data_IF_678046655482
#
_entry.id   IF_678046655482
#
_cell.length_a   1.000
_cell.length_b   1.000
_cell.length_c   1.000
_cell.angle_alpha   90.00
_cell.angle_beta   90.00
_cell.angle_gamma   90.00
#
_symmetry.space_group_name_H-M   'P 1'
#
loop_
_entity.id
_entity.type
_entity.pdbx_description
1 polymer ?
#
# COMPACT_ATOMS: atom_id res chain seq x y z
N UNK A 1 -9.40 4.22 11.13
CA UNK A 1 -9.78 4.17 9.91
C UNK A 1 -9.66 2.45 10.09
N UNK A 2 -10.85 1.98 9.05
CA UNK A 2 -11.07 0.19 8.85
C UNK A 2 -10.34 -0.16 7.34
N UNK A 3 -10.12 -1.46 7.39
CA UNK A 3 -9.75 -1.87 6.40
C UNK A 3 -10.41 -1.57 5.07
N UNK A 4 -10.08 -1.33 4.10
CA UNK A 4 -10.37 -0.75 2.69
C UNK A 4 -10.60 0.42 2.70
N UNK A 5 -10.66 1.32 3.86
CA UNK A 5 -10.60 3.03 3.69
C UNK A 5 -9.28 3.52 2.68
N UNK A 6 -9.75 4.34 1.71
CA UNK A 6 -8.97 4.88 0.94
C UNK A 6 -8.48 6.66 1.49
N UNK A 7 -7.06 6.54 2.60
CA UNK A 7 -6.90 7.76 3.23
C UNK A 7 -6.18 8.73 1.81
N UNK A 8 -5.75 8.49 1.09
CA UNK A 8 -5.51 9.40 -0.39
C UNK A 8 -6.61 9.63 -1.38
N UNK A 9 -6.06 10.48 -2.17
CA UNK A 9 -7.29 10.74 -3.11
C UNK A 9 -6.31 9.90 -4.28
N UNK A 10 -6.94 9.50 -4.88
CA UNK A 10 -6.49 8.64 -5.94
C UNK A 10 -7.02 9.44 -7.83
N UNK A 11 -5.87 9.16 -8.62
CA UNK A 11 -5.91 9.22 -9.69
C UNK A 11 -6.98 8.10 -10.55
N UNK A 12 -8.55 8.59 -11.20
CA UNK A 12 -9.16 7.27 -11.22
C UNK A 12 -8.57 6.83 -12.58
N UNK A 13 -8.92 5.58 -12.53
CA UNK A 13 -8.38 4.64 -13.38
C UNK A 13 -9.37 3.57 -13.17
N UNK A 14 -9.94 2.98 -14.60
CA UNK A 14 -11.16 2.15 -14.40
C UNK A 14 -10.82 1.06 -15.49
N UNK A 15 -11.25 -0.43 -14.61
CA UNK A 15 -11.45 -1.80 -15.01
C UNK A 15 -10.89 -2.61 -13.59
N UNK A 16 -11.03 -3.73 -14.25
CA UNK A 16 -10.99 -5.29 -13.18
C UNK A 16 -10.41 -6.20 -13.78
N UNK A 17 -9.84 -6.22 -14.59
CA UNK A 17 -9.13 -7.15 -15.81
C UNK A 17 -7.74 -7.82 -14.68
N UNK A 18 -7.11 -7.23 -13.35
CA UNK A 18 -6.27 -8.00 -12.86
C UNK A 18 -6.47 -7.64 -11.07
N UNK A 19 -5.99 -8.25 -10.73
CA UNK A 19 -6.34 -7.83 -9.08
C UNK A 19 -4.87 -7.80 -8.53
N UNK A 20 -4.76 -7.26 -7.06
CA UNK A 20 -3.69 -6.84 -6.32
C UNK A 20 -3.98 -7.39 -4.57
N UNK A 21 -4.06 -8.39 -4.19
CA UNK A 21 -4.56 -8.93 -2.66
C UNK A 21 -3.29 -8.50 -2.43
N UNK A 22 -3.57 -8.27 -1.52
CA UNK A 22 -2.08 -8.19 0.41
C UNK A 22 -3.22 -8.45 1.81
N UNK A 23 -2.33 -8.89 2.04
CA UNK A 23 -2.83 -9.92 3.47
C UNK A 23 -1.78 -9.54 4.37
N UNK A 24 -2.02 -9.13 5.65
CA UNK A 24 -1.34 -8.74 6.81
C UNK A 24 -1.19 -10.04 7.88
N UNK A 25 -0.52 -9.87 8.44
CA UNK A 25 -0.45 -10.97 9.36
C UNK A 25 -0.99 -10.49 10.76
N UNK A 26 -1.70 -12.24 11.06
CA UNK A 26 -2.51 -12.19 12.25
C UNK A 26 -1.35 -11.83 13.63
N UNK A 27 -1.84 -10.72 14.58
CA UNK A 27 -0.58 -10.34 15.82
C UNK A 27 0.26 -9.45 15.14
N UNK A 28 0.60 -8.85 13.97
CA UNK A 28 1.48 -7.47 13.88
C UNK A 28 0.82 -6.57 14.55
N UNK A 29 0.95 -5.64 15.26
CA UNK A 29 0.59 -4.48 16.28
C UNK A 29 0.38 -3.09 14.66
N UNK A 30 0.79 -3.12 13.41
CA UNK A 30 1.20 -2.15 12.69
C UNK A 30 -0.05 -2.36 11.70
N UNK A 31 -0.47 -1.28 11.36
CA UNK A 31 -1.19 -1.37 10.36
C UNK A 31 -0.52 -0.96 9.02
N UNK A 32 -1.28 -0.95 7.98
CA UNK A 32 -0.47 -0.81 7.13
C UNK A 32 -1.27 0.21 5.26
N UNK A 33 -1.12 1.08 4.53
CA UNK A 33 -1.57 1.76 3.95
C UNK A 33 -1.26 1.51 2.50
N UNK A 34 -1.45 0.50 1.99
CA UNK A 34 -1.07 0.03 0.66
C UNK A 34 -1.31 1.10 -0.29
N UNK A 35 -0.68 1.62 -1.04
CA UNK A 35 -0.43 2.28 -2.44
C UNK A 35 0.26 2.34 -3.27
N UNK A 36 -0.84 1.52 -4.70
CA UNK A 36 -0.32 1.58 -5.81
C UNK A 36 -0.46 2.82 -6.81
N UNK A 37 0.51 2.75 -7.21
CA UNK A 37 0.62 3.87 -8.85
C UNK A 37 1.13 2.98 -9.66
N UNK A 38 0.65 4.26 -10.92
CA UNK A 38 0.65 3.32 -12.33
C UNK A 38 1.20 4.97 -12.81
N UNK A 39 2.46 4.95 -13.43
CA UNK A 39 2.84 5.98 -13.91
C UNK A 39 3.20 7.15 -13.42
N UNK A 40 3.43 6.96 -12.27
CA UNK A 40 4.04 7.80 -10.91
C UNK A 40 3.04 8.31 -9.94
N UNK A 41 2.14 8.17 -10.07
CA UNK A 41 0.56 8.62 -10.06
C UNK A 41 -0.55 7.73 -8.54
N UNK A 42 -0.98 7.86 -7.97
CA UNK A 42 -1.64 6.48 -7.07
C UNK A 42 -3.15 7.09 -7.95
N UNK A 43 -3.21 5.66 -7.83
CA UNK A 43 -4.57 5.02 -8.79
C UNK A 43 -5.61 4.26 -8.01
N UNK A 44 -4.54 4.04 -6.87
CA UNK A 44 -5.33 3.03 -5.92
C UNK A 44 -4.47 3.18 -4.59
N UNK A 45 -5.47 3.31 -3.45
CA UNK A 45 -4.79 2.75 -2.09
C UNK A 45 -5.86 2.66 -1.27
N UNK A 46 -5.30 2.04 0.10
CA UNK A 46 -6.38 1.29 0.73
C UNK A 46 -5.39 1.22 2.03
N UNK A 47 -6.24 1.66 3.56
CA UNK A 47 -6.04 1.16 4.47
C UNK A 47 -6.31 -0.54 5.24
N UNK A 48 -5.32 -0.96 6.04
CA UNK A 48 -5.63 -2.51 5.91
C UNK A 48 -4.78 -2.75 7.57
N UNK A 49 -6.39 -3.05 8.47
CA UNK A 49 -5.69 -3.38 9.83
C UNK A 49 -4.45 -4.44 10.52
N UNK A 50 -3.80 -4.65 10.55
CA UNK A 50 -3.13 -5.94 11.25
C UNK A 50 -4.02 -6.95 11.32
N UNK A 51 -3.74 -7.91 10.81
CA UNK A 51 -4.43 -9.50 10.44
C UNK A 51 -5.54 -9.47 9.48
N UNK A 52 -5.75 -8.21 8.87
CA UNK A 52 -6.76 -8.06 7.55
C UNK A 52 -5.95 -8.56 6.22
N UNK A 53 -6.69 -8.52 5.27
CA UNK A 53 -6.34 -8.22 4.28
C UNK A 53 -7.41 -7.81 2.88
N UNK A 54 -6.70 -7.14 1.78
CA UNK A 54 -7.66 -6.19 0.94
C UNK A 54 -7.45 -6.74 -0.23
N UNK A 55 -8.21 -6.47 -1.40
CA UNK A 55 -7.97 -7.15 -2.58
C UNK A 55 -8.39 -5.73 -3.51
N UNK A 56 -7.63 -5.23 -4.57
CA UNK A 56 -7.81 -4.00 -5.15
C UNK A 56 -8.21 -4.90 -6.85
N UNK A 57 -8.70 -3.88 -7.29
CA UNK A 57 -8.93 -4.37 -8.91
C UNK A 57 -8.87 -3.16 -9.82
N UNK A 58 -7.82 -3.30 -10.87
CA UNK A 58 -7.30 -2.36 -11.31
C UNK A 58 -7.18 -3.24 -13.03
N UNK A 59 -7.47 -1.86 -14.11
CA UNK A 59 -7.09 -2.51 -15.23
C UNK A 59 -5.79 -3.43 -15.60
N UNK A 60 -5.52 -3.97 -16.66
CA UNK A 60 -3.80 -4.33 -17.21
C UNK A 60 -3.19 -3.39 -17.18
N UNK A 61 -1.90 -3.46 -16.84
CA UNK A 61 -0.91 -2.33 -16.61
C UNK A 61 0.17 -2.49 -16.27
N UNK A 62 0.96 -1.28 -16.07
CA UNK A 62 2.29 -1.96 -15.28
C UNK A 62 2.34 -1.11 -13.95
N UNK A 63 2.09 -1.60 -12.99
CA UNK A 63 1.76 -1.21 -11.33
C UNK A 63 3.68 -1.17 -10.78
N UNK A 64 2.97 0.00 -9.59
CA UNK A 64 4.37 -0.21 -8.63
C UNK A 64 3.35 -0.32 -7.41
N UNK A 65 3.81 -0.88 -6.07
CA UNK A 65 3.21 -1.13 -4.61
C UNK A 65 4.35 -0.93 -3.92
N UNK A 66 3.78 -0.03 -2.75
CA UNK A 66 3.90 1.04 -1.75
C UNK A 66 3.49 0.75 -0.49
N UNK A 67 4.05 -0.15 0.33
CA UNK A 67 3.65 0.11 1.44
C UNK A 67 3.92 0.64 2.96
N UNK A 68 3.06 1.43 3.03
CA UNK A 68 3.41 2.49 4.31
C UNK A 68 2.68 1.85 5.66
N UNK A 69 3.60 1.37 6.42
CA UNK A 69 2.86 0.94 7.91
C UNK A 69 3.60 2.02 8.92
N UNK A 70 2.97 1.55 10.09
CA UNK A 70 3.40 2.28 10.99
C UNK A 70 1.41 1.90 12.44
N UNK A 71 1.73 2.74 13.69
CA UNK A 71 0.36 2.90 14.15
C UNK A 71 0.40 4.49 14.69
N UNK A 72 -1.28 4.83 15.06
CA UNK A 72 -2.14 5.85 15.45
C UNK A 72 -1.84 6.41 14.14
N UNK A 73 -2.84 6.33 13.61
CA UNK A 73 -3.50 6.97 12.27
C UNK A 73 -3.76 8.38 12.50
N UNK A 74 -3.12 9.48 12.33
CA UNK A 74 -3.88 11.14 12.46
C UNK A 74 -3.92 11.60 10.82
N UNK A 75 -5.20 12.30 10.47
CA UNK A 75 -5.57 12.40 10.00
C UNK A 75 -5.10 14.01 9.24
N UNK A 76 -4.77 14.44 10.15
CA UNK A 76 -4.20 15.78 9.86
C UNK A 76 -2.86 16.17 10.05
N UNK A 77 -1.97 14.58 9.60
CA UNK A 77 -0.64 14.66 9.49
C UNK A 77 -0.52 14.80 8.05
N UNK A 78 0.75 16.27 7.73
CA UNK A 78 1.05 15.98 6.71
C UNK A 78 2.38 15.43 6.22
N UNK A 79 1.93 15.19 5.44
CA UNK A 79 2.49 14.22 4.15
C UNK A 79 3.54 14.69 3.03
N UNK A 80 4.96 14.43 2.88
CA UNK A 80 4.81 14.71 1.44
C UNK A 80 4.47 14.74 -0.02
N UNK A 81 4.30 15.42 -0.87
CA UNK A 81 3.65 15.87 -2.01
C UNK A 81 2.35 16.18 -1.85
N UNK A 82 2.17 17.24 -0.67
CA UNK A 82 0.78 17.74 -0.38
C UNK A 82 -0.16 16.63 0.22
N UNK A 83 -0.09 15.33 0.60
CA UNK A 83 -0.99 14.45 1.11
C UNK A 83 -1.53 14.79 2.31
N UNK A 84 -2.23 14.58 3.28
CA UNK A 84 -2.79 14.92 4.23
C UNK A 84 -3.47 13.27 4.79
N UNK A 85 -2.65 12.84 6.36
CA UNK A 85 -3.20 11.62 6.81
C UNK A 85 -1.73 10.41 6.92
N UNK A 86 -1.47 10.33 8.54
CA UNK A 86 -0.05 9.49 8.27
C UNK A 86 0.05 8.74 9.74
N UNK A 87 0.47 7.65 9.90
CA UNK A 87 0.92 7.20 10.90
C UNK A 87 2.05 7.81 12.05
N UNK A 88 1.43 7.85 12.94
CA UNK A 88 2.62 8.67 14.73
C UNK A 88 3.80 7.95 14.65
N UNK A 89 3.68 6.71 14.56
CA UNK A 89 5.07 6.17 15.53
C UNK A 89 4.65 4.51 14.73
N UNK A 90 6.26 4.10 14.74
CA UNK A 90 6.61 2.76 14.02
C UNK A 90 6.56 2.95 12.41
N UNK A 91 6.56 3.94 11.84
CA UNK A 91 6.42 4.58 10.48
C UNK A 91 7.87 3.75 9.89
N UNK A 92 7.28 2.77 8.37
CA UNK A 92 8.15 1.76 7.61
C UNK A 92 7.63 2.06 6.26
N UNK A 93 8.73 2.52 5.50
CA UNK A 93 8.06 2.60 3.80
C UNK A 93 9.11 1.43 3.10
N UNK A 94 8.40 1.02 2.54
CA UNK A 94 8.86 -0.44 1.46
C UNK A 94 7.77 -0.54 0.25
N UNK A 95 8.35 -0.99 -0.77
CA UNK A 95 8.05 -0.99 -1.99
C UNK A 95 8.63 -2.49 -3.03
N UNK A 96 7.65 -2.87 -3.38
CA UNK A 96 7.77 -3.87 -4.89
C UNK A 96 8.48 -3.60 -6.11
N UNK A 97 9.36 -4.14 -6.62
CA UNK A 97 9.32 -3.58 -8.21
C UNK A 97 8.31 -3.42 -8.74
N UNK A 98 8.01 -2.37 -10.10
CA UNK A 98 7.21 -1.92 -11.06
C UNK A 98 6.79 -4.20 -11.58
N UNK A 99 5.63 -4.35 -11.78
CA UNK A 99 4.68 -5.42 -12.43
C UNK A 99 3.77 -5.11 -12.68
N UNK A 100 4.06 -5.55 -14.48
CA UNK A 100 3.15 -5.54 -15.28
C UNK A 100 1.93 -7.12 -15.23
N UNK A 101 0.54 -6.75 -14.96
CA UNK A 101 -0.14 -7.27 -15.23
C UNK A 101 -1.09 -7.59 -16.22
N UNK A 102 -1.27 -8.96 -16.94
CA UNK A 102 -2.01 -8.90 -18.15
C UNK A 102 -3.12 -10.42 -17.62
N UNK A 103 -4.44 -10.02 -17.41
CA UNK A 103 -5.51 -10.97 -16.43
C UNK A 103 -4.91 -11.74 -15.52
N UNK A 104 -4.12 -11.39 -14.37
CA UNK A 104 -3.65 -11.55 -13.07
C UNK A 104 -3.88 -11.15 -12.25
N UNK A 105 -3.32 -12.18 -11.05
CA UNK A 105 -3.57 -12.03 -9.33
C UNK A 105 -2.38 -11.42 -9.51
N UNK A 106 -2.11 -10.58 -8.46
CA UNK A 106 -0.67 -10.54 -7.79
C UNK A 106 -1.09 -10.39 -6.74
N UNK A 107 -0.44 -11.59 -5.66
CA UNK A 107 -0.25 -11.39 -4.32
C UNK A 107 0.74 -11.13 -3.44
N UNK A 108 0.73 -10.54 -2.38
CA UNK A 108 1.48 -9.94 -1.43
C UNK A 108 1.00 -10.42 0.52
N UNK A 109 1.90 -10.94 0.95
CA UNK A 109 1.58 -11.28 2.21
C UNK A 109 2.93 -11.04 3.11
N UNK A 110 2.33 -9.85 3.94
CA UNK A 110 2.81 -8.96 4.76
C UNK A 110 3.23 -9.82 6.08
N UNK A 111 4.28 -9.88 6.30
CA UNK A 111 5.13 -11.01 7.71
C UNK A 111 5.68 -9.64 8.60
N UNK A 112 5.85 -9.69 9.54
CA UNK A 112 6.39 -9.10 10.56
C UNK A 112 8.11 -9.46 10.41
N UNK A 113 8.74 -8.78 9.96
CA UNK A 113 10.25 -9.13 9.20
C UNK A 113 11.09 -8.55 10.55
N UNK A 114 11.97 -10.07 10.93
CA UNK A 114 12.84 -9.73 11.76
C UNK A 114 14.53 -9.92 11.11
N UNK A 115 14.51 -10.55 9.77
CA UNK A 115 15.61 -10.77 8.88
C UNK A 115 15.72 -10.35 7.68
N UNK A 116 14.51 -9.53 7.33
CA UNK A 116 14.09 -8.72 5.90
C UNK A 116 14.55 -9.51 4.88
N UNK A 117 13.64 -10.83 4.76
CA UNK A 117 13.61 -12.03 3.92
C UNK A 117 12.39 -11.74 2.55
N UNK A 118 12.03 -10.18 2.86
CA UNK A 118 11.21 -9.85 2.50
C UNK A 118 11.27 -9.87 0.57
N UNK A 119 10.79 -9.50 -0.06
CA UNK A 119 11.22 -9.08 -1.76
C UNK A 119 10.49 -7.75 -2.05
N UNK A 120 11.10 -6.64 -0.50
CA UNK A 120 10.34 -5.31 -0.83
C UNK A 120 11.58 -5.26 -0.70
N UNK A 121 12.01 -3.43 -1.49
CA UNK A 121 12.88 -3.06 -0.85
C UNK A 121 12.70 -1.54 -0.38
N UNK A 122 13.62 -0.89 0.43
CA UNK A 122 13.08 0.28 1.31
C UNK A 122 12.80 1.76 0.24
N UNK A 123 11.61 2.28 1.06
CA UNK A 123 11.11 3.13 0.32
C UNK A 123 11.56 4.43 1.17
N UNK A 124 11.01 5.48 0.67
CA UNK A 124 10.66 6.69 1.65
C UNK A 124 9.49 7.23 1.57
N UNK A 125 9.37 8.63 2.39
CA UNK A 125 8.26 9.54 2.37
C UNK A 125 7.84 9.72 0.59
N UNK A 126 9.57 10.31 0.79
CA UNK A 126 9.40 11.45 -0.90
C UNK A 126 9.16 10.95 -1.70
N UNK A 127 9.53 9.38 -2.05
CA UNK A 127 9.45 8.81 -3.06
C UNK A 127 7.63 8.00 -3.20
N UNK A 128 7.50 7.78 -1.88
CA UNK A 128 5.99 6.87 -1.64
C UNK A 128 5.34 7.99 -2.24
N UNK A 129 4.92 9.28 -1.95
CA UNK A 129 4.02 10.54 -1.79
C UNK A 129 4.39 11.53 -2.70
#
# INVERSE_FOLDING_TARGET
LQTGDSPYKNIRLSGNESTIEVKTSAGDENDVVVIIKHNGKIVRNAYIQGGDSYQFSVPNGTYQVFFYGGKGWNPDKKMAGGYTGGFITNESFSKDNAVTLDYQGLNYELIPQRNGNFNTELSSETEMF
#
